data_IF_816999201218
#
_entry.id   IF_816999201218
#
_cell.length_a   1.000
_cell.length_b   1.000
_cell.length_c   1.000
_cell.angle_alpha   90.00
_cell.angle_beta   90.00
_cell.angle_gamma   90.00
#
_symmetry.space_group_name_H-M   'P 1'
#
loop_
_entity.id
_entity.type
_entity.pdbx_description
1 polymer ?
#
# COMPACT_ATOMS: atom_id res chain seq x y z
N UNK A 1 -5.06 4.59 26.52
CA UNK A 1 -5.45 3.98 25.20
C UNK A 1 -6.16 2.82 24.72
N UNK A 2 -7.27 3.85 23.97
CA UNK A 2 -8.38 3.20 23.22
C UNK A 2 -8.27 2.43 22.13
N UNK A 3 -7.97 1.11 22.23
CA UNK A 3 -8.01 0.03 21.52
C UNK A 3 -9.27 -0.34 20.29
N UNK A 4 -9.19 0.15 18.69
CA UNK A 4 -10.31 -0.36 18.24
C UNK A 4 -10.17 -1.53 18.15
N UNK A 5 -11.39 -2.13 19.53
CA UNK A 5 -11.46 -4.12 19.45
C UNK A 5 -12.34 -4.30 18.32
N UNK A 6 -13.27 -3.08 17.93
CA UNK A 6 -13.55 -3.84 16.76
C UNK A 6 -13.51 -3.20 15.16
N UNK A 7 -12.75 -3.28 14.80
CA UNK A 7 -12.43 -2.24 13.42
C UNK A 7 -13.53 -2.22 12.21
N UNK A 8 -14.41 -1.43 11.37
CA UNK A 8 -15.47 -1.48 10.43
C UNK A 8 -14.74 -2.47 9.51
N UNK A 9 -15.28 -3.59 8.96
CA UNK A 9 -14.50 -3.93 7.88
C UNK A 9 -15.66 -4.20 6.64
N UNK A 10 -15.20 -3.75 5.71
CA UNK A 10 -15.64 -3.71 4.09
C UNK A 10 -16.04 -5.18 3.70
N UNK A 11 -17.57 -5.02 3.60
CA UNK A 11 -18.13 -6.50 3.35
C UNK A 11 -18.15 -6.51 2.07
N UNK A 12 -18.64 -5.59 0.99
CA UNK A 12 -18.37 -5.48 -0.06
C UNK A 12 -17.05 -5.23 -1.56
N UNK A 13 -16.03 -6.67 -1.12
CA UNK A 13 -15.05 -6.71 -1.63
C UNK A 13 -15.58 -7.41 -3.23
N UNK A 14 -16.54 -7.65 -3.47
CA UNK A 14 -17.19 -8.38 -4.72
C UNK A 14 -17.28 -7.33 -5.98
N UNK A 15 -17.51 -5.68 -5.91
CA UNK A 15 -17.83 -5.27 -6.90
C UNK A 15 -16.93 -4.76 -7.04
N UNK A 16 -15.41 -4.45 -6.20
CA UNK A 16 -14.64 -3.86 -6.84
C UNK A 16 -13.75 -5.06 -7.50
N UNK A 17 -13.75 -5.89 -7.28
CA UNK A 17 -13.29 -6.93 -7.92
C UNK A 17 -13.71 -7.05 -9.39
N UNK A 18 -15.26 -6.85 -9.44
CA UNK A 18 -15.29 -7.45 -10.85
C UNK A 18 -15.18 -5.89 -11.66
N UNK A 19 -15.31 -4.91 -11.44
CA UNK A 19 -15.30 -3.51 -11.83
C UNK A 19 -13.82 -3.23 -12.20
N UNK A 20 -12.79 -4.13 -11.30
CA UNK A 20 -11.86 -3.48 -11.45
C UNK A 20 -10.59 -4.96 -12.68
N UNK A 21 -11.64 -5.72 -12.35
CA UNK A 21 -11.07 -6.98 -14.05
C UNK A 21 -11.33 -6.20 -14.81
N UNK A 22 -12.69 -6.23 -14.86
CA UNK A 22 -13.35 -5.50 -16.42
C UNK A 22 -12.62 -4.15 -16.66
N UNK A 23 -12.21 -3.38 -15.80
CA UNK A 23 -11.74 -1.67 -16.71
C UNK A 23 -9.80 -2.55 -16.64
N UNK A 24 -9.24 -3.23 -16.15
CA UNK A 24 -7.98 -4.10 -16.49
C UNK A 24 -7.87 -4.20 -17.64
N UNK A 25 -9.14 -5.40 -17.81
CA UNK A 25 -9.04 -6.42 -19.02
C UNK A 25 -9.22 -4.99 -20.36
N UNK A 26 -9.97 -3.83 -20.07
CA UNK A 26 -9.96 -3.06 -21.72
C UNK A 26 -8.47 -2.70 -21.93
N UNK A 27 -7.60 -1.96 -20.81
CA UNK A 27 -6.34 -1.37 -21.01
C UNK A 27 -5.58 -3.09 -21.40
N UNK A 28 -5.22 -4.12 -20.63
CA UNK A 28 -4.35 -4.91 -21.15
C UNK A 28 -4.29 -5.26 -23.05
N UNK A 29 -5.41 -4.64 -23.87
CA UNK A 29 -6.06 -4.93 -24.94
C UNK A 29 -6.00 -3.78 -25.84
N UNK A 30 -4.75 -2.84 -25.48
CA UNK A 30 -4.38 -1.42 -26.25
C UNK A 30 -2.60 -2.25 -26.55
N UNK A 31 -1.93 -2.13 -27.01
CA UNK A 31 -0.33 -2.60 -27.33
C UNK A 31 -0.06 -1.34 -27.56
N UNK A 32 -0.33 -0.67 -27.24
CA UNK A 32 0.40 0.56 -27.47
C UNK A 32 0.50 1.63 -26.12
N UNK A 33 0.48 1.33 -25.17
CA UNK A 33 0.62 1.60 -23.81
C UNK A 33 1.48 1.17 -23.33
N UNK A 34 2.83 1.95 -23.34
CA UNK A 34 3.97 2.04 -23.28
C UNK A 34 4.21 1.53 -21.63
N UNK A 35 4.52 0.56 -20.71
CA UNK A 35 5.48 0.94 -19.50
C UNK A 35 4.81 1.81 -18.73
N UNK A 36 4.03 2.54 -18.74
CA UNK A 36 3.04 3.26 -17.24
C UNK A 36 2.03 2.66 -16.49
N UNK A 37 2.38 3.08 -15.05
CA UNK A 37 1.85 2.58 -13.90
C UNK A 37 0.50 3.00 -14.33
N UNK A 38 -0.73 2.27 -13.63
CA UNK A 38 -1.72 2.53 -13.39
C UNK A 38 -2.03 2.73 -11.97
N UNK A 39 -3.61 3.15 -10.95
CA UNK A 39 -3.61 3.10 -9.70
C UNK A 39 -4.00 1.88 -9.59
N UNK A 40 -4.53 1.48 -10.18
CA UNK A 40 -5.02 -0.11 -10.51
C UNK A 40 -4.08 -1.46 -9.47
N UNK A 41 -3.05 -0.92 -10.90
CA UNK A 41 -1.46 -1.95 -10.77
C UNK A 41 -1.32 -1.56 -9.08
N UNK A 42 -1.36 -0.48 -8.77
CA UNK A 42 -0.54 0.32 -7.77
C UNK A 42 -1.61 -0.41 -6.13
N UNK A 43 -2.85 -0.21 -6.44
CA UNK A 43 -3.94 -0.78 -5.61
C UNK A 43 -3.88 -2.29 -5.44
N UNK A 44 -3.91 -3.15 -6.64
CA UNK A 44 -3.52 -4.57 -6.69
C UNK A 44 -2.99 -5.01 -5.58
N UNK A 45 -1.14 -4.39 -5.95
CA UNK A 45 0.00 -4.91 -4.99
C UNK A 45 -0.39 -4.70 -3.66
N UNK A 46 -1.06 -3.53 -3.26
CA UNK A 46 -0.54 -2.82 -1.42
C UNK A 46 -2.10 -3.86 -1.06
N UNK A 47 -3.60 -3.83 -1.54
CA UNK A 47 -4.74 -4.12 -0.90
C UNK A 47 -4.64 -5.21 0.05
N UNK A 48 -4.02 -6.55 -0.38
CA UNK A 48 -3.41 -7.49 0.39
C UNK A 48 -2.79 -7.36 1.54
N UNK A 49 -1.64 -6.62 2.12
CA UNK A 49 -1.19 -6.50 3.06
C UNK A 49 -1.82 -6.59 4.03
N UNK A 50 -1.11 -7.22 5.19
CA UNK A 50 -1.70 -7.87 6.46
C UNK A 50 -1.57 -6.28 7.35
N UNK A 51 -2.21 -6.15 8.14
CA UNK A 51 -2.32 -5.16 9.12
C UNK A 51 -1.61 -5.70 10.18
N UNK A 52 -0.79 -5.28 10.91
CA UNK A 52 0.20 -5.71 12.50
C UNK A 52 -0.56 -5.89 13.45
N UNK A 53 -1.93 -5.41 13.50
CA UNK A 53 -2.48 -5.04 14.94
C UNK A 53 -3.63 -6.06 14.80
N UNK A 54 -4.42 -6.55 13.19
CA UNK A 54 -5.26 -7.22 13.13
C UNK A 54 -5.60 -8.02 12.02
N UNK A 55 -5.76 -9.16 11.75
CA UNK A 55 -5.82 -10.36 10.81
C UNK A 55 -6.63 -9.91 9.98
N UNK A 56 -6.66 -9.16 9.47
CA UNK A 56 -7.27 -8.65 8.13
C UNK A 56 -6.27 -7.63 7.33
N UNK A 57 -6.59 -7.75 5.78
CA UNK A 57 -5.83 -6.83 4.86
C UNK A 57 -6.23 -5.11 5.01
N UNK A 58 -5.11 -3.93 4.03
CA UNK A 58 -5.33 -2.92 4.17
C UNK A 58 -7.08 -2.44 4.03
N UNK A 59 -7.04 -3.40 2.66
CA UNK A 59 -8.65 -2.95 1.88
C UNK A 59 -9.71 -3.57 3.37
N UNK A 60 -9.90 -4.23 3.50
CA UNK A 60 -10.83 -4.99 4.53
C UNK A 60 -11.10 -4.05 5.83
N UNK A 61 -9.83 -3.00 5.94
CA UNK A 61 -10.41 -2.02 7.39
C UNK A 61 -10.40 -0.75 6.92
N UNK A 62 -10.50 -0.62 5.60
CA UNK A 62 -10.16 0.72 4.88
C UNK A 62 -8.73 1.80 4.80
N UNK A 63 -8.08 1.18 5.86
CA UNK A 63 -6.71 1.41 5.73
C UNK A 63 -6.35 2.37 4.58
N UNK A 64 -6.73 1.98 3.28
CA UNK A 64 -6.24 2.16 1.62
C UNK A 64 -7.75 2.07 0.84
N UNK A 65 -8.04 3.00 -0.11
CA UNK A 65 -8.60 2.76 -1.14
C UNK A 65 -8.53 3.09 -2.49
N UNK A 66 -8.90 3.13 -3.77
CA UNK A 66 -8.41 3.64 -4.82
C UNK A 66 -8.13 5.28 -5.09
N UNK A 67 -9.09 5.57 -4.41
CA UNK A 67 -9.18 7.20 -4.20
C UNK A 67 -7.98 7.89 -3.61
N UNK A 68 -7.19 7.25 -2.50
CA UNK A 68 -6.01 6.99 -2.00
C UNK A 68 -4.71 6.99 -2.67
N UNK A 69 -5.08 6.83 -3.84
CA UNK A 69 -3.78 6.71 -4.80
C UNK A 69 -3.67 7.42 -5.99
N UNK A 70 -2.51 8.34 -6.25
CA UNK A 70 -1.95 9.35 -7.03
C UNK A 70 -0.98 8.44 -7.96
N UNK A 71 -0.95 8.65 -9.31
CA UNK A 71 0.02 8.60 -10.23
C UNK A 71 0.20 9.23 -11.32
N UNK A 72 1.66 9.60 -11.19
CA UNK A 72 1.76 11.02 -11.90
C UNK A 72 3.40 10.67 -13.01
N UNK A 73 2.34 9.93 -14.41
CA UNK A 73 3.35 9.02 -15.07
C UNK A 73 4.65 10.05 -15.81
N UNK A 74 4.45 11.16 -15.93
CA UNK A 74 5.06 12.69 -16.20
C UNK A 74 6.11 12.92 -15.61
N UNK A 75 5.54 12.89 -14.47
CA UNK A 75 7.23 13.16 -12.91
C UNK A 75 7.44 12.12 -12.35
N UNK A 76 6.75 11.19 -12.96
CA UNK A 76 7.16 9.80 -12.36
C UNK A 76 6.79 9.93 -10.55
N UNK A 77 5.85 10.09 -10.57
CA UNK A 77 5.47 10.08 -9.10
C UNK A 77 4.78 9.10 -8.70
N UNK A 78 4.63 8.57 -7.57
CA UNK A 78 3.33 7.84 -7.11
C UNK A 78 3.01 8.22 -5.45
N UNK A 79 2.17 8.29 -5.27
CA UNK A 79 1.50 8.71 -3.89
C UNK A 79 0.28 8.32 -3.99
N UNK A 80 1.05 7.37 -2.35
CA UNK A 80 -0.22 6.60 -1.77
C UNK A 80 -0.06 6.78 -0.16
N UNK A 81 -1.42 7.88 0.06
CA UNK A 81 -2.21 8.14 1.34
C UNK A 81 -3.13 6.74 2.15
N UNK A 82 -2.85 6.34 3.11
CA UNK A 82 -3.33 6.02 3.97
C UNK A 82 -3.88 6.20 5.06
N UNK A 83 -4.98 5.49 5.77
CA UNK A 83 -5.47 6.15 7.21
C UNK A 83 -5.39 4.84 8.69
N UNK A 84 -4.53 5.02 8.89
CA UNK A 84 -4.27 4.09 10.09
C UNK A 84 -5.15 3.67 11.14
N UNK A 85 -5.95 2.72 11.34
CA UNK A 85 -6.89 2.22 11.97
C UNK A 85 -6.98 2.80 13.63
N UNK A 86 -5.59 3.05 14.25
CA UNK A 86 -4.85 3.29 15.26
C UNK A 86 -4.02 4.21 15.60
N UNK A 87 -4.87 5.32 16.38
CA UNK A 87 -3.44 6.49 16.58
C UNK A 87 -2.22 5.74 17.40
N UNK A 88 -1.34 4.96 16.60
CA UNK A 88 -0.28 4.45 17.17
C UNK A 88 0.78 4.54 16.11
N UNK A 89 1.51 5.71 16.14
CA UNK A 89 2.87 5.54 15.33
C UNK A 89 3.69 4.74 15.01
N UNK A 90 3.94 3.60 15.73
CA UNK A 90 4.41 2.24 16.02
C UNK A 90 4.16 1.49 14.44
N UNK A 91 2.42 1.45 14.63
CA UNK A 91 1.69 0.21 13.40
C UNK A 91 1.98 1.17 12.06
N UNK A 92 1.34 2.49 12.58
CA UNK A 92 0.82 3.57 11.31
C UNK A 92 2.50 3.43 10.28
N UNK A 93 3.76 3.27 11.52
CA UNK A 93 5.16 3.18 10.81
C UNK A 93 5.27 1.93 9.85
N UNK A 94 5.12 0.33 10.59
CA UNK A 94 5.07 -0.31 10.01
C UNK A 94 4.20 -0.61 8.75
N UNK A 95 2.92 -0.37 8.52
CA UNK A 95 2.04 -0.17 7.36
C UNK A 95 2.78 0.81 6.10
N UNK A 96 3.18 2.33 6.58
CA UNK A 96 3.68 3.04 5.61
C UNK A 96 5.04 2.39 5.18
N UNK A 97 5.65 1.59 5.97
CA UNK A 97 6.95 0.65 5.09
C UNK A 97 6.77 -0.51 4.57
N UNK A 98 5.71 -1.35 4.77
CA UNK A 98 5.14 -2.43 3.95
C UNK A 98 4.81 -1.71 2.70
N UNK A 99 3.57 -1.08 2.37
CA UNK A 99 3.66 -0.30 1.83
C UNK A 99 4.38 0.00 0.35
N UNK A 100 5.25 0.83 0.88
CA UNK A 100 6.92 1.48 0.24
C UNK A 100 8.08 0.15 -0.27
N UNK A 101 7.66 -0.29 0.66
CA UNK A 101 8.69 -1.94 0.55
C UNK A 101 7.85 -2.26 -0.66
N UNK A 102 6.93 -2.74 -0.22
CA UNK A 102 5.98 -3.70 -1.60
C UNK A 102 6.09 -3.14 -2.92
N UNK A 103 5.64 -1.85 -3.03
CA UNK A 103 5.68 -0.71 -4.05
C UNK A 103 7.15 -0.68 -4.90
N UNK A 104 8.12 -0.53 -3.79
CA UNK A 104 10.07 -0.54 -4.08
C UNK A 104 10.18 -1.99 -5.04
N UNK A 105 9.76 -2.46 -4.89
CA UNK A 105 10.26 -3.68 -5.17
C UNK A 105 9.49 -4.53 -6.74
N UNK A 106 8.13 -3.45 -7.14
CA UNK A 106 7.29 -4.14 -8.00
C UNK A 106 7.43 -3.31 -8.89
N UNK A 107 7.47 -1.78 -8.42
CA UNK A 107 7.57 -0.76 -9.31
C UNK A 107 8.41 -0.68 -10.05
N UNK A 108 9.16 -0.36 -11.05
CA UNK A 108 10.21 0.65 -11.77
C UNK A 108 10.99 1.74 -10.65
N UNK A 109 12.63 1.49 -10.65
CA UNK A 109 12.80 2.34 -9.39
C UNK A 109 12.92 3.88 -10.12
N UNK A 110 12.26 3.84 -11.13
CA UNK A 110 12.21 5.44 -12.15
C UNK A 110 11.52 5.94 -11.27
N UNK A 111 10.40 5.05 -10.93
CA UNK A 111 9.36 5.99 -10.04
C UNK A 111 9.83 6.66 -8.36
N UNK A 112 9.60 7.55 -7.62
CA UNK A 112 9.84 8.00 -7.00
C UNK A 112 7.76 7.83 -6.14
N UNK A 113 8.41 6.60 -4.71
CA UNK A 113 6.93 5.93 -4.47
C UNK A 113 7.22 7.28 -2.76
N UNK A 114 5.92 7.98 -2.81
CA UNK A 114 5.58 8.85 -1.20
C UNK A 114 4.24 8.05 -0.75
N UNK A 115 4.53 7.64 0.88
CA UNK A 115 3.74 6.84 1.25
C UNK A 115 3.45 8.30 2.32
N UNK A 116 1.98 8.11 2.71
CA UNK A 116 1.44 9.61 3.88
C UNK A 116 0.45 8.97 4.67
N UNK A 117 0.27 9.23 5.19
CA UNK A 117 -0.57 9.41 6.61
C UNK A 117 -2.05 10.70 5.98
N UNK A 118 -2.84 9.92 5.59
CA UNK A 118 -3.96 10.80 5.07
C UNK A 118 -4.28 12.03 6.51
N UNK A 119 -4.55 12.94 6.33
CA UNK A 119 -5.03 14.15 7.09
C UNK A 119 -4.29 13.95 8.48
N UNK A 120 -3.53 14.11 8.24
CA UNK A 120 -2.33 13.76 9.54
C UNK A 120 -2.95 15.00 10.42
N UNK A 121 -3.48 14.34 11.79
CA UNK A 121 -4.11 15.41 13.08
C UNK A 121 -3.31 15.81 14.05
N UNK A 122 -1.87 15.46 13.84
CA UNK A 122 -1.05 15.55 15.32
C UNK A 122 0.73 15.99 14.49
N UNK A 123 1.31 16.67 15.09
CA UNK A 123 2.69 16.89 14.94
C UNK A 123 3.54 15.61 14.68
N UNK A 124 3.05 14.46 15.49
CA UNK A 124 3.79 13.29 15.46
C UNK A 124 3.20 12.50 13.85
N UNK A 125 2.20 12.56 13.03
CA UNK A 125 1.92 12.44 11.84
C UNK A 125 2.74 12.86 11.10
N UNK A 126 2.75 14.19 10.83
CA UNK A 126 3.76 14.75 10.17
C UNK A 126 5.11 14.50 10.27
N UNK A 127 5.74 14.58 11.58
CA UNK A 127 6.74 13.37 11.35
C UNK A 127 7.45 12.47 10.91
N UNK A 128 6.00 11.30 11.22
CA UNK A 128 6.17 10.08 10.37
C UNK A 128 5.57 10.20 8.93
N UNK A 129 4.83 11.26 8.25
CA UNK A 129 5.16 11.67 7.02
C UNK A 129 6.88 11.46 6.49
N UNK A 130 7.51 12.11 7.28
CA UNK A 130 8.50 12.73 6.94
C UNK A 130 9.49 11.31 6.38
N UNK A 131 9.36 10.88 8.00
CA UNK A 131 10.91 9.80 8.11
C UNK A 131 10.12 8.61 7.51
N UNK A 132 9.00 7.85 7.22
CA UNK A 132 8.31 7.14 6.14
C UNK A 132 8.79 7.54 4.51
N UNK A 133 9.50 8.67 4.26
CA UNK A 133 9.70 9.47 2.75
C UNK A 133 11.35 9.55 2.83
N UNK A 134 12.33 9.40 4.02
CA UNK A 134 13.71 9.53 4.06
C UNK A 134 14.38 8.21 3.82
N UNK A 135 15.04 8.45 2.80
CA UNK A 135 15.95 7.61 2.16
C UNK A 135 17.05 6.63 3.22
N UNK A 136 17.08 7.67 4.13
CA UNK A 136 18.09 6.80 4.90
C UNK A 136 18.05 6.01 6.16
N UNK A 137 16.37 6.35 6.76
CA UNK A 137 15.43 6.06 7.31
C UNK A 137 15.28 4.67 6.92
N UNK A 138 14.59 4.66 5.33
CA UNK A 138 14.23 3.11 4.58
C UNK A 138 15.25 2.38 4.54
N UNK A 139 16.71 2.36 4.01
CA UNK A 139 17.77 1.95 4.32
C UNK A 139 18.17 1.44 5.89
N UNK A 140 17.99 2.21 7.04
CA UNK A 140 18.44 1.42 8.24
C UNK A 140 16.85 0.62 8.44
N UNK A 141 15.98 0.82 8.32
CA UNK A 141 14.90 0.19 8.33
C UNK A 141 14.59 -1.34 7.95
N UNK A 142 15.49 -1.62 6.33
CA UNK A 142 15.34 -2.56 5.81
C UNK A 142 16.97 -3.43 6.78
N UNK A 143 17.93 -3.17 7.21
CA UNK A 143 18.65 -3.63 8.01
C UNK A 143 18.08 -4.13 9.41
N UNK A 144 16.49 -3.68 10.02
CA UNK A 144 15.94 -4.25 11.00
C UNK A 144 14.85 -5.51 10.38
N UNK A 145 15.57 -6.58 11.46
CA UNK A 145 15.14 -7.82 11.10
C UNK A 145 13.81 -7.90 11.34
N UNK A 146 12.62 -7.45 12.60
CA UNK A 146 11.88 -7.11 12.66
C UNK A 146 10.66 -6.22 11.74
N UNK A 147 11.28 -5.35 11.20
CA UNK A 147 10.64 -4.81 10.23
C UNK A 147 10.67 -5.67 8.85
N UNK A 148 11.93 -6.10 8.97
CA UNK A 148 12.22 -7.19 7.09
C UNK A 148 10.91 -8.25 7.48
N UNK A 149 10.88 -8.82 8.40
CA UNK A 149 10.29 -10.30 8.72
C UNK A 149 8.68 -9.67 8.68
N UNK A 150 8.29 -8.35 9.51
CA UNK A 150 6.39 -8.28 9.44
C UNK A 150 6.67 -7.50 7.90
N UNK A 151 7.17 -7.25 7.11
CA UNK A 151 6.86 -6.55 5.89
C UNK A 151 7.17 -7.87 5.13
N UNK A 152 7.80 -8.64 5.14
CA UNK A 152 7.85 -10.48 4.10
C UNK A 152 6.49 -11.44 4.46
N UNK A 153 6.31 -11.34 6.00
CA UNK A 153 5.17 -12.41 5.79
C UNK A 153 3.87 -11.38 5.76
N UNK A 154 3.85 -10.05 5.97
CA UNK A 154 2.53 -9.39 5.44
C UNK A 154 2.48 -9.46 4.18
N UNK A 155 3.23 -9.37 3.28
CA UNK A 155 3.03 -9.30 1.69
C UNK A 155 3.11 -11.12 1.17
N UNK A 156 3.35 -11.76 1.66
CA UNK A 156 3.50 -13.36 0.97
C UNK A 156 2.10 -13.81 0.29
N UNK A 157 0.96 -13.46 0.73
CA UNK A 157 -0.22 -13.85 0.27
C UNK A 157 -0.53 -12.93 -1.06
N UNK A 158 0.46 -11.87 -1.19
CA UNK A 158 0.25 -10.97 -2.28
C UNK A 158 0.90 -11.69 -3.47
N UNK A 159 1.96 -12.41 -3.38
CA UNK A 159 2.79 -12.92 -4.53
C UNK A 159 2.40 -14.73 -4.90
N UNK A 160 1.61 -15.33 -4.06
CA UNK A 160 0.70 -16.43 -4.35
C UNK A 160 -0.43 -15.82 -5.32
N UNK A 161 -0.83 -14.43 -5.04
CA UNK A 161 -2.24 -14.35 -5.65
C UNK A 161 -1.73 -13.66 -6.97
N UNK A 162 -0.15 -13.01 -7.13
CA UNK A 162 -0.10 -12.34 -8.72
C UNK A 162 0.35 -13.92 -9.54
N UNK A 163 0.90 -15.12 -8.50
CA UNK A 163 1.54 -16.27 -9.93
C UNK A 163 0.15 -16.74 -10.11
N UNK A 164 -1.01 -17.19 -9.08
CA UNK A 164 -2.13 -17.41 -9.84
C UNK A 164 -2.83 -16.46 -11.07
N UNK A 165 -2.73 -14.85 -11.21
CA UNK A 165 -2.76 -14.29 -12.26
C UNK A 165 -2.51 -14.16 -13.84
N UNK A 166 -0.64 -14.77 -13.06
CA UNK A 166 0.29 -15.41 -14.32
C UNK A 166 -0.25 -16.60 -14.94
N UNK A 167 -0.89 -17.48 -14.04
CA UNK A 167 -1.03 -19.16 -14.69
C UNK A 167 -2.31 -18.73 -15.67
#
# INVERSE_FOLDING_TARGET
MSKNLNPLIKTNLYKYKNDFLKERQKLEYDDKITDEVDIYEIFDLIRNIIDPEHPYNLEELNIISLDDIIVDNNNRLITVYFTPTIENCGFASLIGLSIKKKLSNFISPKYNIDVLIKEPKNESDRNLNKQMNDKERLEASNLNKNIVDFCSTATIDTDEYLEFLKS
#
